data_IF_563004300634
#
_entry.id   IF_563004300634
#
_cell.length_a   1.000
_cell.length_b   1.000
_cell.length_c   1.000
_cell.angle_alpha   90.00
_cell.angle_beta   90.00
_cell.angle_gamma   90.00
#
_symmetry.space_group_name_H-M   'P 1'
#
loop_
_entity.id
_entity.type
_entity.pdbx_description
1 polymer ?
#
# COMPACT_ATOMS: atom_id res chain seq x y z
N UNK A 1 38.21 0.37 9.65
CA UNK A 1 36.95 -0.17 9.86
C UNK A 1 36.31 1.00 9.75
N UNK A 2 34.74 0.70 8.66
CA UNK A 2 33.89 1.46 8.26
C UNK A 2 33.21 1.58 9.57
N UNK A 3 32.50 2.78 9.96
CA UNK A 3 31.84 2.98 11.10
C UNK A 3 30.40 3.07 10.71
N UNK A 4 29.66 2.18 11.79
CA UNK A 4 27.97 1.44 11.46
C UNK A 4 27.32 2.55 10.72
N UNK A 5 27.69 3.66 10.82
CA UNK A 5 26.60 5.18 9.88
C UNK A 5 27.04 5.47 8.40
N UNK A 6 28.27 4.84 8.55
CA UNK A 6 28.51 4.83 6.80
C UNK A 6 27.71 3.62 6.22
N UNK A 7 28.31 2.40 6.65
CA UNK A 7 27.69 1.28 6.22
C UNK A 7 25.96 0.79 5.90
N UNK A 8 25.38 1.88 7.03
CA UNK A 8 24.00 1.86 7.18
C UNK A 8 23.61 2.81 5.98
N UNK A 9 24.11 4.01 5.80
CA UNK A 9 24.04 4.86 4.06
C UNK A 9 24.04 3.96 3.04
N UNK A 10 25.00 3.29 3.18
CA UNK A 10 25.68 1.82 1.91
C UNK A 10 24.38 0.99 1.47
N UNK A 11 23.84 0.75 2.50
CA UNK A 11 22.54 -0.50 2.95
C UNK A 11 21.40 0.18 2.19
N UNK A 12 21.65 1.38 2.73
CA UNK A 12 19.97 1.98 2.43
C UNK A 12 20.10 2.36 1.04
N UNK A 13 20.76 2.72 0.48
CA UNK A 13 21.31 3.34 -0.99
C UNK A 13 21.15 1.71 -1.83
N UNK A 14 22.30 1.10 -1.46
CA UNK A 14 21.84 -0.40 -2.11
C UNK A 14 20.46 -0.85 -2.45
N UNK A 15 19.54 -0.98 -1.03
CA UNK A 15 18.20 -1.08 -1.32
C UNK A 15 17.68 -0.52 -2.17
N UNK A 16 17.79 0.44 -1.40
CA UNK A 16 16.75 1.70 -2.62
C UNK A 16 17.03 1.03 -4.24
N UNK A 17 18.38 1.25 -4.74
CA UNK A 17 18.66 0.91 -6.00
C UNK A 17 17.87 -0.40 -6.49
N UNK A 18 17.70 -0.99 -5.72
CA UNK A 18 17.11 -2.05 -5.51
C UNK A 18 15.47 -2.44 -6.30
N UNK A 19 14.78 -0.98 -5.67
CA UNK A 19 13.37 -0.66 -5.88
C UNK A 19 12.65 -0.65 -3.97
N UNK A 20 13.23 -0.79 -3.52
CA UNK A 20 12.83 -0.59 -2.42
C UNK A 20 12.62 0.42 -1.11
N UNK A 21 11.34 0.99 -1.24
CA UNK A 21 10.81 2.58 -0.29
C UNK A 21 11.88 2.46 1.16
N UNK A 22 11.88 1.40 1.64
CA UNK A 22 12.44 1.44 3.25
C UNK A 22 12.27 2.88 4.00
N UNK A 23 11.43 3.26 3.91
CA UNK A 23 10.87 4.52 4.84
C UNK A 23 11.00 4.02 6.50
N UNK A 24 10.45 2.86 6.62
CA UNK A 24 10.59 2.78 8.31
C UNK A 24 11.90 1.57 8.69
N UNK A 25 12.78 1.39 7.80
CA UNK A 25 13.84 0.55 7.99
C UNK A 25 14.89 1.68 8.16
N UNK A 26 14.91 3.22 7.58
CA UNK A 26 15.51 3.70 7.31
C UNK A 26 15.82 4.61 9.32
N UNK A 27 14.48 4.96 9.53
CA UNK A 27 14.78 5.82 11.21
C UNK A 27 15.18 4.26 11.93
N UNK A 28 13.86 3.03 12.17
CA UNK A 28 14.51 2.31 12.33
C UNK A 28 16.06 1.67 12.97
N UNK A 29 16.77 1.48 11.37
CA UNK A 29 17.97 0.97 11.75
C UNK A 29 19.18 2.40 12.04
N UNK A 30 18.83 3.69 11.60
CA UNK A 30 19.07 4.96 12.32
C UNK A 30 19.40 4.73 13.84
N UNK A 31 17.64 4.58 14.34
CA UNK A 31 17.43 4.31 15.81
C UNK A 31 18.80 3.23 16.33
N UNK A 32 18.61 1.99 15.59
CA UNK A 32 19.77 0.98 16.29
C UNK A 32 20.95 1.26 16.11
N UNK A 33 21.74 1.73 15.08
CA UNK A 33 22.92 2.38 15.12
C UNK A 33 22.78 3.24 16.41
N UNK A 34 22.49 4.34 16.29
CA UNK A 34 22.38 5.48 17.54
C UNK A 34 23.02 4.72 18.87
N UNK A 35 21.71 3.28 18.82
CA UNK A 35 21.78 2.62 20.54
C UNK A 35 23.23 2.26 20.84
N UNK A 36 23.47 0.96 19.32
CA UNK A 36 24.91 0.56 19.29
C UNK A 36 25.90 1.56 19.92
N UNK A 37 26.00 2.70 18.90
CA UNK A 37 26.81 4.13 19.37
C UNK A 37 26.71 4.37 21.17
N UNK A 38 25.71 4.57 22.19
CA UNK A 38 25.31 4.84 23.10
C UNK A 38 26.27 3.57 23.85
N UNK A 39 25.62 2.42 23.49
CA UNK A 39 26.91 1.68 24.24
C UNK A 39 27.75 0.77 24.21
N UNK A 40 28.29 1.85 23.71
CA UNK A 40 30.18 1.46 22.81
C UNK A 40 30.30 0.29 22.03
N UNK A 41 29.39 0.18 21.45
CA UNK A 41 29.75 -1.34 20.97
C UNK A 41 29.95 -0.99 19.09
N UNK A 42 30.83 -1.99 19.10
CA UNK A 42 31.73 -1.24 17.67
C UNK A 42 31.07 -2.32 16.52
N UNK A 43 30.59 -3.58 16.52
CA UNK A 43 29.91 -4.82 16.09
C UNK A 43 28.54 -5.04 16.88
N UNK A 44 27.52 -5.52 15.82
CA UNK A 44 26.32 -5.57 15.96
C UNK A 44 26.46 -7.42 16.33
N UNK A 45 25.96 -7.72 17.29
CA UNK A 45 25.53 -8.84 18.36
C UNK A 45 24.33 -9.32 18.57
N UNK A 46 23.74 -10.33 18.56
CA UNK A 46 22.78 -10.69 18.67
C UNK A 46 21.83 -10.14 19.85
N UNK A 47 22.42 -10.07 20.89
CA UNK A 47 21.56 -9.87 22.10
C UNK A 47 21.92 -8.46 22.10
N UNK A 48 22.30 -7.32 21.62
CA UNK A 48 22.44 -5.88 21.35
C UNK A 48 20.94 -6.07 20.26
N UNK A 49 21.34 -6.12 19.72
CA UNK A 49 19.82 -6.45 18.30
C UNK A 49 18.75 -6.59 19.20
N UNK A 50 18.47 -7.40 19.60
CA UNK A 50 17.57 -8.44 20.87
C UNK A 50 16.68 -7.33 21.81
N UNK A 51 18.02 -6.92 22.39
CA UNK A 51 17.57 -5.81 23.46
C UNK A 51 17.25 -4.60 22.90
N UNK A 52 17.86 -4.31 21.86
CA UNK A 52 16.97 -2.58 21.21
C UNK A 52 15.67 -3.18 20.44
N UNK A 53 15.71 -4.01 19.97
CA UNK A 53 14.24 -4.50 19.52
C UNK A 53 12.91 -4.54 20.45
N UNK A 54 13.48 -4.76 21.53
CA UNK A 54 12.71 -4.73 22.73
C UNK A 54 12.14 -3.98 23.27
N UNK A 55 13.48 -2.80 23.51
CA UNK A 55 12.97 -1.45 24.43
C UNK A 55 12.11 -0.69 23.40
N UNK A 56 10.67 -0.80 23.34
CA UNK A 56 10.19 -0.29 22.91
C UNK A 56 8.61 -1.00 23.51
N UNK A 57 7.85 0.51 23.40
CA UNK A 57 6.33 -0.04 23.90
C UNK A 57 5.55 -0.60 22.81
N UNK A 58 5.73 -1.09 21.72
CA UNK A 58 5.11 -1.66 20.56
C UNK A 58 5.04 -3.39 20.58
N UNK A 59 3.80 -3.79 19.83
CA UNK A 59 3.34 -4.94 19.48
C UNK A 59 4.33 -5.92 19.44
N UNK A 60 4.27 -7.21 20.00
CA UNK A 60 5.33 -8.19 19.76
C UNK A 60 5.52 -8.72 18.04
N UNK A 61 4.41 -7.92 17.35
CA UNK A 61 4.69 -7.68 15.61
C UNK A 61 5.74 -6.93 15.16
N UNK A 62 5.86 -5.61 16.02
CA UNK A 62 6.39 -4.41 15.76
C UNK A 62 7.71 -5.21 15.96
N UNK A 63 8.40 -5.49 17.02
CA UNK A 63 8.96 -5.82 17.81
C UNK A 63 10.12 -7.29 16.84
N UNK A 64 9.36 -7.77 16.27
CA UNK A 64 9.87 -8.98 15.24
C UNK A 64 10.18 -8.12 13.94
N UNK A 65 9.36 -7.38 13.86
CA UNK A 65 9.52 -6.77 12.45
C UNK A 65 10.86 -6.16 12.61
N UNK A 66 10.73 -4.98 13.41
CA UNK A 66 12.53 -4.81 13.82
C UNK A 66 13.69 -5.69 14.44
N UNK A 67 13.44 -6.63 14.73
CA UNK A 67 14.80 -7.53 14.81
C UNK A 67 14.86 -7.85 13.07
N UNK A 68 13.90 -7.89 12.30
CA UNK A 68 13.98 -8.73 10.86
C UNK A 68 14.72 -7.41 9.89
N UNK A 69 14.69 -6.31 10.58
CA UNK A 69 14.93 -4.92 9.88
C UNK A 69 16.69 -4.97 10.37
N UNK A 70 16.83 -5.13 11.26
CA UNK A 70 18.29 -5.27 11.84
C UNK A 70 19.06 -6.27 11.51
N UNK A 71 18.45 -7.92 11.15
CA UNK A 71 19.03 -9.05 9.97
C UNK A 71 19.36 -8.80 9.10
N UNK A 72 18.77 -7.85 8.32
CA UNK A 72 18.92 -7.53 7.19
C UNK A 72 19.52 -6.35 6.88
N UNK A 73 20.27 -5.36 7.88
CA UNK A 73 21.29 -4.91 7.96
C UNK A 73 22.61 -5.80 8.51
N UNK A 74 22.54 -6.65 9.26
CA UNK A 74 23.81 -7.36 9.85
C UNK A 74 24.11 -7.83 8.75
N UNK A 75 23.62 -8.67 7.95
CA UNK A 75 23.98 -9.52 6.64
C UNK A 75 24.74 -8.38 5.51
N UNK A 76 24.48 -7.26 5.71
CA UNK A 76 25.09 -6.61 4.34
C UNK A 76 26.50 -6.05 5.21
N UNK A 77 26.45 -5.62 7.18
CA UNK A 77 27.29 -5.49 7.76
C UNK A 77 28.49 -6.52 7.83
N UNK A 78 28.28 -8.16 7.44
CA UNK A 78 29.14 -8.78 7.89
C UNK A 78 29.64 -9.26 6.62
N UNK A 79 29.58 -8.62 5.34
CA UNK A 79 30.67 -8.76 4.44
C UNK A 79 31.59 -7.48 4.28
N UNK A 80 31.65 -7.06 5.29
CA UNK A 80 32.71 -5.40 5.45
C UNK A 80 33.40 -5.77 6.69
N UNK A 81 32.54 -6.53 7.59
CA UNK A 81 33.18 -7.20 9.14
C UNK A 81 32.51 -8.72 9.70
N UNK A 82 33.73 -9.47 9.39
CA UNK A 82 33.30 -10.78 9.81
C UNK A 82 32.75 -11.11 11.53
N UNK A 83 33.34 -10.32 12.03
CA UNK A 83 32.96 -10.39 13.62
C UNK A 83 31.30 -10.15 13.73
N UNK A 84 30.54 -9.49 12.91
CA UNK A 84 29.17 -9.32 12.74
C UNK A 84 28.06 -10.32 13.02
N UNK A 85 27.37 -10.77 14.32
CA UNK A 85 27.09 -11.80 14.40
C UNK A 85 25.00 -11.29 13.62
N UNK A 86 24.79 -12.06 13.09
CA UNK A 86 23.69 -12.38 12.37
C UNK A 86 22.04 -12.91 13.23
N UNK A 87 21.60 -11.92 13.54
CA UNK A 87 20.57 -12.79 14.65
C UNK A 87 19.58 -13.62 13.70
N UNK A 88 19.44 -14.81 14.57
CA UNK A 88 18.76 -15.98 14.75
C UNK A 88 17.11 -15.97 14.08
N UNK A 89 16.91 -16.37 13.17
CA UNK A 89 15.62 -16.71 12.95
C UNK A 89 14.22 -17.15 14.26
N UNK A 90 13.28 -16.48 14.55
CA UNK A 90 12.20 -17.23 15.31
C UNK A 90 12.70 -16.77 17.14
N UNK A 91 13.87 -15.84 16.94
CA UNK A 91 13.72 -15.11 18.63
C UNK A 91 12.57 -14.44 18.82
N UNK A 92 12.18 -13.67 18.31
CA UNK A 92 10.40 -12.85 18.65
C UNK A 92 9.59 -14.08 17.72
N UNK A 93 8.58 -14.65 17.91
CA UNK A 93 7.43 -15.39 17.63
C UNK A 93 6.54 -14.36 17.09
N UNK A 94 6.79 -14.09 16.42
CA UNK A 94 5.59 -13.55 15.51
C UNK A 94 4.18 -14.90 15.36
N UNK A 95 2.90 -14.82 16.17
CA UNK A 95 2.26 -15.22 15.69
C UNK A 95 1.40 -14.34 14.90
N UNK A 96 1.70 -14.57 13.43
CA UNK A 96 0.47 -13.98 12.31
C UNK A 96 -0.86 -14.11 12.91
N UNK A 97 -1.36 -13.27 13.70
CA UNK A 97 -2.81 -13.69 13.60
C UNK A 97 -3.56 -12.40 12.34
N UNK A 98 -4.10 -13.35 11.48
CA UNK A 98 -5.11 -13.03 10.43
C UNK A 98 -5.88 -12.60 10.89
N UNK A 99 -6.40 -11.49 10.22
CA UNK A 99 -7.69 -11.36 10.82
C UNK A 99 -8.40 -12.09 10.19
N UNK A 100 -9.47 -12.47 10.00
CA UNK A 100 -10.35 -13.53 9.62
C UNK A 100 -11.00 -11.89 8.90
N UNK A 101 -11.40 -12.38 6.91
CA UNK A 101 -12.09 -11.26 6.87
C UNK A 101 -13.34 -11.20 6.78
N UNK A 102 -14.01 -10.37 6.71
CA UNK A 102 -15.84 -10.13 6.98
C UNK A 102 -16.40 -9.99 6.06
N UNK A 103 -16.87 -10.82 5.40
CA UNK A 103 -17.85 -10.87 3.84
C UNK A 103 -18.96 -9.51 4.17
N UNK A 104 -19.06 -8.53 3.35
CA UNK A 104 -20.20 -8.02 3.66
C UNK A 104 -21.62 -8.62 2.67
N UNK A 105 -22.67 -8.52 3.07
CA UNK A 105 -23.75 -9.08 2.40
C UNK A 105 -24.59 -7.93 1.77
N UNK A 106 -24.99 -8.20 0.45
CA UNK A 106 -25.75 -6.76 -0.36
C UNK A 106 -26.40 -5.97 0.40
N UNK A 107 -27.12 -6.23 1.65
CA UNK A 107 -27.88 -5.24 2.14
C UNK A 107 -27.34 -4.90 3.17
N UNK A 108 -25.85 -4.82 3.65
CA UNK A 108 -25.29 -4.18 4.37
C UNK A 108 -24.30 -3.43 3.64
N UNK A 109 -23.73 -3.71 2.05
CA UNK A 109 -22.90 -3.18 1.15
C UNK A 109 -24.03 -1.68 1.20
N UNK A 110 -25.13 -2.38 0.52
CA UNK A 110 -26.52 -1.22 0.33
C UNK A 110 -26.73 0.09 1.42
N UNK A 111 -26.39 -0.65 2.66
CA UNK A 111 -26.67 0.58 3.74
C UNK A 111 -25.38 1.14 3.48
N UNK A 112 -24.23 0.70 3.74
CA UNK A 112 -23.28 1.25 3.74
C UNK A 112 -22.80 2.22 2.83
N UNK A 113 -23.19 2.44 1.60
CA UNK A 113 -23.56 3.30 0.17
C UNK A 113 -24.19 4.43 0.65
N UNK A 114 -25.46 4.11 1.63
CA UNK A 114 -26.60 5.33 2.07
C UNK A 114 -25.86 5.72 2.82
N UNK A 115 -25.17 5.23 4.01
CA UNK A 115 -24.62 6.18 4.91
C UNK A 115 -23.44 7.12 4.50
N UNK A 116 -22.44 6.73 3.70
CA UNK A 116 -21.91 7.51 2.85
C UNK A 116 -22.09 8.73 1.81
N UNK A 117 -23.18 8.31 1.28
CA UNK A 117 -23.92 9.36 0.60
C UNK A 117 -24.44 10.17 1.44
N UNK A 118 -24.40 10.45 2.54
CA UNK A 118 -25.06 10.89 3.62
C UNK A 118 -23.73 11.90 4.19
N UNK A 119 -22.38 11.56 3.85
CA UNK A 119 -21.55 12.53 4.89
C UNK A 119 -21.84 13.87 4.42
N UNK A 120 -21.02 14.39 5.00
CA UNK A 120 -20.70 16.03 4.99
C UNK A 120 -18.94 16.32 4.80
N UNK A 121 -18.70 17.27 3.74
CA UNK A 121 -19.61 17.87 2.95
C UNK A 121 -19.61 17.06 2.14
N UNK A 122 -20.29 17.33 0.73
CA UNK A 122 -20.79 16.67 -0.23
C UNK A 122 -20.05 15.93 -1.02
N UNK A 123 -18.62 16.82 -1.29
CA UNK A 123 -17.42 15.99 -1.63
C UNK A 123 -16.95 14.69 -1.23
N UNK A 124 -17.53 14.36 0.16
CA UNK A 124 -16.57 13.32 0.86
C UNK A 124 -17.71 12.47 0.51
N UNK A 125 -19.09 12.76 0.52
CA UNK A 125 -20.43 12.05 -0.04
C UNK A 125 -19.93 11.23 -1.50
N UNK A 126 -19.94 12.21 -2.05
CA UNK A 126 -19.50 11.62 -3.78
C UNK A 126 -17.97 10.74 -3.78
N UNK A 127 -17.16 11.21 -3.10
CA UNK A 127 -16.18 10.08 -3.01
C UNK A 127 -16.13 8.43 -2.47
N UNK A 128 -16.94 8.69 -1.13
CA UNK A 128 -16.75 7.52 -0.28
C UNK A 128 -17.80 6.26 -1.27
N UNK A 129 -19.38 7.17 -1.96
CA UNK A 129 -19.70 6.32 -2.08
C UNK A 129 -19.62 5.89 -3.46
N UNK A 130 -18.68 6.71 -4.30
CA UNK A 130 -18.47 6.18 -5.33
C UNK A 130 -17.06 5.09 -5.30
N UNK A 131 -16.22 5.32 -4.25
CA UNK A 131 -14.88 3.78 -3.78
C UNK A 131 -15.66 2.75 -3.86
N UNK A 132 -16.85 3.26 -2.49
CA UNK A 132 -17.28 1.97 -2.23
C UNK A 132 -18.29 1.09 -3.10
N UNK A 133 -18.64 1.95 -3.80
CA UNK A 133 -19.57 1.03 -5.04
C UNK A 133 -18.58 0.17 -6.39
N UNK A 134 -17.71 1.18 -6.16
CA UNK A 134 -16.64 0.47 -7.17
C UNK A 134 -15.90 -0.73 -6.63
N UNK A 135 -15.24 -1.02 -5.62
CA UNK A 135 -15.09 -1.73 -4.51
C UNK A 135 -15.88 -3.00 -4.75
N UNK A 136 -17.19 -3.25 -4.01
CA UNK A 136 -18.48 -3.73 -4.14
C UNK A 136 -18.23 -4.70 -5.67
N UNK A 137 -18.71 -3.44 -6.71
CA UNK A 137 -19.20 -4.43 -8.24
C UNK A 137 -17.37 -4.88 -8.97
N UNK A 138 -16.58 -4.32 -8.11
CA UNK A 138 -15.20 -4.65 -9.18
C UNK A 138 -14.32 -5.60 -8.39
N UNK A 139 -14.87 -5.50 -6.92
CA UNK A 139 -13.53 -6.75 -6.02
C UNK A 139 -12.21 -6.09 -5.65
N UNK A 140 -11.85 -4.81 -6.72
CA UNK A 140 -10.87 -4.08 -6.88
C UNK A 140 -10.15 -4.19 -5.49
N UNK A 141 -8.56 -3.83 -5.19
CA UNK A 141 -8.33 -3.21 -3.91
C UNK A 141 -8.33 -2.06 -3.91
N UNK A 142 -8.34 -1.36 -2.66
CA UNK A 142 -8.73 -0.19 -2.77
C UNK A 142 -7.40 0.85 -3.50
N UNK A 143 -6.24 0.20 -2.94
CA UNK A 143 -5.08 0.94 -3.59
C UNK A 143 -4.98 1.12 -5.05
N UNK A 144 -5.83 0.02 -6.22
CA UNK A 144 -5.99 0.20 -7.05
C UNK A 144 -7.10 1.27 -7.49
N UNK A 145 -8.02 1.37 -6.69
CA UNK A 145 -9.01 1.91 -6.91
C UNK A 145 -8.68 3.70 -6.72
N UNK A 146 -7.87 3.82 -5.78
CA UNK A 146 -7.47 4.91 -5.78
C UNK A 146 -6.03 5.50 -6.56
N UNK A 147 -5.52 4.84 -7.24
CA UNK A 147 -4.84 5.07 -8.29
C UNK A 147 -5.33 5.57 -9.38
N UNK A 148 -6.42 5.54 -9.98
CA UNK A 148 -6.81 5.33 -11.02
C UNK A 148 -7.05 6.84 -11.21
N UNK A 149 -6.82 6.91 -12.91
CA UNK A 149 -6.99 7.99 -13.21
C UNK A 149 -8.18 8.05 -14.57
N UNK A 150 -8.37 9.23 -15.04
CA UNK A 150 -9.53 9.85 -15.75
C UNK A 150 -9.09 8.92 -17.04
N UNK A 151 -8.05 8.89 -17.72
CA UNK A 151 -7.51 8.05 -18.77
C UNK A 151 -8.10 6.34 -18.80
N UNK A 152 -8.04 5.48 -17.09
CA UNK A 152 -8.31 4.41 -16.75
C UNK A 152 -9.67 4.03 -17.14
N UNK A 153 -10.62 4.90 -17.27
CA UNK A 153 -11.91 4.78 -17.10
C UNK A 153 -12.74 4.60 -18.30
N UNK A 154 -13.00 3.82 -19.08
CA UNK A 154 -14.05 3.82 -19.87
C UNK A 154 -15.35 3.80 -19.86
N UNK A 155 -16.12 4.96 -19.73
CA UNK A 155 -17.50 4.52 -19.35
C UNK A 155 -18.59 4.16 -20.11
N UNK A 156 -18.32 4.55 -21.60
CA UNK A 156 -19.16 3.96 -22.94
C UNK A 156 -18.51 2.10 -22.95
N UNK A 157 -17.52 2.09 -22.58
CA UNK A 157 -17.69 0.35 -22.55
C UNK A 157 -17.74 0.01 -21.49
N UNK A 158 -17.66 0.73 -20.45
CA UNK A 158 -17.68 0.03 -19.18
C UNK A 158 -16.37 -0.67 -18.84
N UNK A 159 -15.48 -0.26 -18.82
CA UNK A 159 -14.17 -1.20 -18.63
C UNK A 159 -13.44 -0.27 -17.71
N UNK A 160 -12.77 -0.84 -16.61
CA UNK A 160 -11.19 -0.08 -15.98
C UNK A 160 -10.00 -0.66 -16.26
N UNK A 161 -9.01 0.14 -16.61
CA UNK A 161 -7.66 -0.18 -16.91
C UNK A 161 -7.04 0.08 -15.81
N UNK A 162 -7.06 -1.38 -14.81
CA UNK A 162 -6.04 -1.09 -13.55
C UNK A 162 -4.44 -1.00 -14.21
N UNK A 163 -3.55 0.19 -13.92
CA UNK A 163 -2.27 0.49 -13.96
C UNK A 163 -1.38 0.28 -12.49
N UNK A 164 -0.36 -0.62 -12.43
CA UNK A 164 0.74 -0.21 -11.66
C UNK A 164 -0.16 -1.12 -10.27
N UNK A 165 -0.43 -2.40 -10.91
CA UNK A 165 -0.72 -3.13 -9.59
C UNK A 165 0.84 -3.72 -8.87
N UNK A 166 0.51 -4.11 -7.66
CA UNK A 166 1.80 -4.99 -6.77
C UNK A 166 2.24 -5.53 -7.74
N UNK A 167 2.64 -6.06 -8.83
CA UNK A 167 3.35 -6.97 -9.39
C UNK A 167 3.22 -6.27 -10.75
N UNK A 168 3.52 -4.98 -10.90
CA UNK A 168 3.41 -4.00 -12.36
C UNK A 168 2.48 -5.09 -13.63
N UNK A 169 1.48 -5.53 -13.17
CA UNK A 169 0.42 -6.30 -14.13
C UNK A 169 -0.80 -5.14 -14.28
N UNK A 170 -1.16 -5.14 -15.76
CA UNK A 170 -2.08 -4.33 -15.85
C UNK A 170 -3.67 -5.63 -16.35
N UNK A 171 -4.30 -5.14 -16.32
CA UNK A 171 -5.68 -5.85 -16.03
C UNK A 171 -6.99 -5.22 -16.30
N UNK A 172 -7.91 -5.95 -16.96
CA UNK A 172 -9.20 -5.37 -17.10
C UNK A 172 -9.93 -5.76 -16.58
N UNK A 173 -11.09 -4.55 -15.87
CA UNK A 173 -12.05 -5.05 -15.32
C UNK A 173 -13.40 -4.45 -15.95
N UNK A 174 -14.18 -5.60 -16.16
CA UNK A 174 -15.63 -5.09 -16.42
C UNK A 174 -16.27 -4.60 -15.56
N UNK A 175 -17.25 -3.57 -15.41
CA UNK A 175 -18.09 -2.97 -14.95
C UNK A 175 -19.66 -3.37 -14.83
N UNK A 176 -20.24 -4.41 -14.20
CA UNK A 176 -21.44 -4.82 -14.36
C UNK A 176 -22.50 -3.63 -14.37
N UNK A 177 -23.64 -3.51 -15.39
CA UNK A 177 -24.35 -2.28 -15.58
C UNK A 177 -24.71 -1.61 -14.28
N UNK A 178 -23.65 -0.96 -13.42
CA UNK A 178 -24.13 -0.12 -12.45
C UNK A 178 -24.51 1.12 -12.54
N UNK A 179 -26.28 1.61 -12.85
CA UNK A 179 -26.57 2.98 -12.87
C UNK A 179 -26.29 3.57 -11.64
N UNK A 180 -25.24 4.44 -11.70
CA UNK A 180 -25.44 5.13 -10.11
C UNK A 180 -26.09 6.08 -10.78
N UNK A 181 -26.99 6.76 -9.51
CA UNK A 181 -27.89 7.95 -9.66
C UNK A 181 -27.15 9.11 -9.83
N UNK A 182 -27.59 9.24 -11.18
CA UNK A 182 -26.68 10.44 -11.95
C UNK A 182 -27.17 11.90 -10.71
N UNK A 183 -26.13 12.40 -10.34
CA UNK A 183 -26.13 13.69 -10.17
C UNK A 183 -25.91 14.36 -11.76
N UNK A 184 -27.54 14.61 -11.93
CA UNK A 184 -27.18 16.13 -12.84
C UNK A 184 -26.91 16.92 -12.47
N UNK A 185 -25.28 17.44 -13.10
CA UNK A 185 -25.03 18.84 -12.82
C UNK A 185 -24.78 18.81 -14.68
N UNK A 186 -25.78 19.79 -14.97
CA UNK A 186 -25.82 20.44 -16.26
C UNK A 186 -25.33 21.46 -15.93
N UNK A 187 -24.08 21.93 -16.68
CA UNK A 187 -23.72 23.21 -17.04
C UNK A 187 -23.65 23.40 -18.52
N UNK A 188 -24.40 23.95 -18.97
CA UNK A 188 -24.69 25.06 -20.43
C UNK A 188 -23.34 25.48 -21.17
N UNK A 189 -23.44 25.04 -22.45
CA UNK A 189 -22.03 25.34 -23.52
C UNK A 189 -22.60 25.21 -24.79
N UNK A 190 -22.96 25.58 -25.35
CA UNK A 190 -23.81 25.40 -26.89
C UNK A 190 -22.14 24.84 -27.87
N UNK A 191 -22.66 24.10 -28.96
CA UNK A 191 -22.83 24.07 -30.12
C UNK A 191 -21.01 23.29 -30.85
N UNK A 192 -21.51 22.02 -31.37
CA UNK A 192 -20.86 21.68 -32.75
C UNK A 192 -21.91 20.52 -33.44
N UNK A 193 -22.51 20.75 -34.51
CA UNK A 193 -23.54 20.02 -35.17
C UNK A 193 -22.35 19.35 -36.26
N UNK A 194 -22.92 18.20 -36.89
CA UNK A 194 -23.42 17.44 -37.97
C UNK A 194 -23.31 15.87 -37.80
N UNK A 195 -24.59 15.53 -37.97
CA UNK A 195 -25.37 15.09 -38.90
C UNK A 195 -24.49 13.87 -40.19
N UNK A 196 -25.50 12.94 -40.02
CA UNK A 196 -25.01 11.41 -40.85
C UNK A 196 -26.17 10.42 -40.41
N UNK A 197 -27.12 10.61 -40.99
CA UNK A 197 -28.37 10.08 -41.03
C UNK A 197 -28.28 9.04 -41.84
N UNK A 198 -29.66 7.70 -41.69
CA UNK A 198 -30.21 7.29 -42.41
C UNK A 198 -29.31 5.55 -42.39
N UNK A 199 -30.17 4.44 -42.49
CA UNK A 199 -31.65 3.83 -42.47
C UNK A 199 -31.70 2.53 -42.52
N UNK A 200 -32.99 2.56 -41.72
CA UNK A 200 -34.07 1.72 -42.09
C UNK A 200 -33.75 0.65 -42.51
N UNK A 201 -33.42 -0.94 -42.40
CA UNK A 201 -33.73 -2.07 -43.20
C UNK A 201 -34.15 -3.11 -42.76
N UNK A 202 -35.73 -3.45 -42.50
CA UNK A 202 -36.66 -4.45 -42.75
C UNK A 202 -36.28 -5.48 -43.28
N UNK A 203 -35.79 -6.48 -41.77
CA UNK A 203 -36.85 -8.37 -42.76
C UNK A 203 -36.66 -8.75 -40.87
#
# INVERSE_FOLDING_TARGET
>A
MTALRDALADYLTIRRALGYKLREHEWALASFVSFLEHTGASTITTELALRWACDTRGTEGWKAARLSMVKGFAVHVRTLDPATEIPPTGLLLQRKRYAIPYLYSDDEITRLLAEAAALTPKRRAMLHSTVIGLLAVTGMRISEALHLDREDVDLDVGVLTIRNTKFRICRFRHMPNYVAPRPMLRCSGTAALLAGSALLGST
#
